data_IF_012683687713
#
_entry.id   IF_012683687713
#
_cell.length_a   1.000
_cell.length_b   1.000
_cell.length_c   1.000
_cell.angle_alpha   90.00
_cell.angle_beta   90.00
_cell.angle_gamma   90.00
#
_symmetry.space_group_name_H-M   'P 1'
#
loop_
_entity.id
_entity.type
_entity.pdbx_description
1 polymer ?
#
# COMPACT_ATOMS: atom_id res chain seq x y z
N UNK A 1 38.83 -60.29 13.04
CA UNK A 1 36.97 -59.18 13.73
C UNK A 1 36.48 -58.40 12.92
N UNK A 2 35.32 -58.99 12.74
CA UNK A 2 34.32 -57.57 11.80
C UNK A 2 33.54 -56.93 12.88
N UNK A 3 33.68 -55.31 12.67
CA UNK A 3 32.74 -54.89 13.68
C UNK A 3 31.57 -54.37 12.83
N UNK A 4 30.50 -54.58 13.26
CA UNK A 4 29.27 -53.83 12.60
C UNK A 4 28.41 -53.08 13.64
N UNK A 5 28.09 -52.12 13.15
CA UNK A 5 27.68 -51.04 14.63
C UNK A 5 26.19 -51.36 13.18
N UNK A 6 24.73 -50.50 14.14
CA UNK A 6 23.57 -50.99 13.41
C UNK A 6 22.77 -49.78 14.00
N UNK A 7 21.44 -49.73 13.25
CA UNK A 7 20.28 -49.09 13.09
C UNK A 7 19.52 -48.75 11.49
N UNK A 8 18.19 -49.06 11.47
CA UNK A 8 16.76 -49.26 11.26
C UNK A 8 16.34 -48.17 10.74
N UNK A 9 15.64 -48.18 9.63
CA UNK A 9 14.47 -47.78 9.25
C UNK A 9 13.31 -49.10 9.20
N UNK A 10 12.09 -48.57 9.95
CA UNK A 10 11.11 -49.23 9.29
C UNK A 10 10.31 -48.15 8.30
N UNK A 11 9.38 -48.36 7.55
CA UNK A 11 8.47 -49.87 7.62
C UNK A 11 7.43 -49.77 6.03
N UNK A 12 7.26 -51.46 5.90
CA UNK A 12 5.58 -51.59 5.46
C UNK A 12 4.74 -50.85 4.21
N UNK A 13 5.00 -51.25 2.99
CA UNK A 13 4.18 -52.67 2.02
C UNK A 13 2.54 -52.04 1.68
N UNK A 14 2.52 -52.79 0.49
CA UNK A 14 0.78 -53.28 0.12
C UNK A 14 0.43 -52.49 -0.81
N UNK A 15 0.15 -52.16 -2.26
CA UNK A 15 0.23 -53.40 -2.95
C UNK A 15 -1.51 -53.14 -4.12
N UNK A 16 -1.69 -52.35 -5.14
CA UNK A 16 -2.41 -52.42 -6.06
C UNK A 16 -3.82 -52.90 -6.04
N UNK A 17 -4.80 -52.97 -7.01
CA UNK A 17 -6.20 -52.31 -6.93
C UNK A 17 -7.98 -53.74 -7.42
N UNK A 18 -8.43 -53.69 -7.89
CA UNK A 18 -9.26 -52.49 -8.93
C UNK A 18 -10.50 -52.10 -9.09
N UNK A 19 -11.00 -51.71 -10.54
CA UNK A 19 -12.28 -51.56 -11.19
C UNK A 19 -13.70 -51.96 -10.23
N UNK A 20 -14.73 -50.97 -10.67
CA UNK A 20 -16.22 -51.05 -11.18
C UNK A 20 -17.22 -50.52 -10.97
N UNK A 21 -18.00 -50.44 -12.35
CA UNK A 21 -19.23 -49.37 -11.92
C UNK A 21 -20.28 -50.34 -11.20
N UNK A 22 -21.61 -49.06 -10.84
CA UNK A 22 -22.45 -49.74 -10.27
C UNK A 22 -23.74 -48.88 -11.07
N UNK A 23 -24.80 -49.36 -11.43
CA UNK A 23 -25.63 -48.27 -12.05
C UNK A 23 -26.79 -48.57 -10.44
N UNK A 24 -27.96 -47.73 -10.61
CA UNK A 24 -29.20 -47.82 -10.38
C UNK A 24 -30.11 -46.63 -10.63
N UNK A 25 -30.77 -46.18 -11.35
CA UNK A 25 -32.37 -46.99 -11.06
C UNK A 25 -33.22 -46.06 -10.62
N UNK A 26 -33.73 -45.55 -11.93
CA UNK A 26 -35.73 -45.32 -11.44
C UNK A 26 -36.54 -45.72 -10.88
N UNK A 27 -37.53 -45.10 -10.12
CA UNK A 27 -38.88 -45.38 -10.00
C UNK A 27 -39.82 -43.93 -9.67
N UNK A 28 -40.90 -44.51 -9.93
CA UNK A 28 -41.62 -42.84 -10.17
C UNK A 28 -42.78 -43.24 -9.41
N UNK A 29 -43.34 -42.04 -8.75
CA UNK A 29 -44.89 -41.73 -8.11
C UNK A 29 -44.86 -40.85 -7.68
N UNK A 30 -45.49 -39.50 -7.33
CA UNK A 30 -46.42 -38.64 -6.39
C UNK A 30 -47.01 -38.30 -7.13
N UNK A 31 -48.76 -37.83 -6.81
CA UNK A 31 -50.03 -36.88 -7.66
C UNK A 31 -49.63 -35.61 -7.23
N UNK A 32 -50.19 -34.78 -7.65
CA UNK A 32 -50.09 -33.33 -7.15
C UNK A 32 -51.52 -32.91 -6.72
N UNK A 33 -50.69 -32.45 -5.34
CA UNK A 33 -52.05 -32.06 -4.63
C UNK A 33 -51.93 -30.27 -4.92
N UNK A 34 -53.41 -30.37 -5.22
CA UNK A 34 -54.42 -29.30 -5.47
C UNK A 34 -54.78 -28.71 -4.45
N UNK A 35 -54.09 -27.85 -3.76
CA UNK A 35 -55.13 -26.33 -2.33
C UNK A 35 -55.27 -25.69 -3.27
N UNK A 36 -56.62 -25.36 -3.71
CA UNK A 36 -57.99 -24.26 -3.53
C UNK A 36 -57.75 -23.58 -2.32
N UNK A 37 -57.55 -22.30 -2.02
CA UNK A 37 -57.54 -21.89 -1.13
C UNK A 37 -57.71 -20.59 -1.57
N UNK A 38 -59.18 -20.42 -1.24
CA UNK A 38 -60.36 -19.36 -1.71
C UNK A 38 -60.75 -18.53 -0.20
N UNK A 39 -59.87 -16.92 -0.51
CA UNK A 39 -60.20 -16.26 0.62
C UNK A 39 -60.70 -15.06 0.42
N UNK A 40 -61.97 -14.69 0.94
CA UNK A 40 -63.08 -13.67 0.77
C UNK A 40 -62.39 -12.32 1.32
N UNK A 41 -62.06 -11.50 0.36
CA UNK A 41 -61.57 -10.05 0.25
C UNK A 41 -62.66 -9.32 1.36
N UNK A 42 -61.63 -8.81 2.30
CA UNK A 42 -61.86 -7.18 2.82
C UNK A 42 -60.83 -6.66 3.14
N UNK A 43 -61.65 -5.46 2.83
CA UNK A 43 -60.78 -3.99 2.57
C UNK A 43 -60.21 -3.64 3.90
N UNK A 44 -58.45 -3.16 3.56
CA UNK A 44 -57.61 -3.18 4.32
C UNK A 44 -57.49 -1.63 3.65
N UNK A 45 -57.20 -0.67 4.13
CA UNK A 45 -57.13 0.68 3.65
C UNK A 45 -55.74 0.89 3.60
N UNK A 46 -54.96 1.94 2.30
CA UNK A 46 -53.51 2.13 1.93
C UNK A 46 -53.03 2.70 2.97
N UNK A 47 -51.59 2.28 2.66
CA UNK A 47 -50.66 2.45 3.69
C UNK A 47 -49.20 1.82 2.88
N UNK A 48 -49.09 2.69 1.65
CA UNK A 48 -48.12 2.24 0.80
C UNK A 48 -46.66 2.92 1.76
N UNK A 49 -46.01 2.25 2.59
CA UNK A 49 -45.01 2.82 3.33
C UNK A 49 -43.79 2.21 2.63
N UNK A 50 -43.33 3.60 1.58
CA UNK A 50 -42.18 3.14 1.11
C UNK A 50 -40.58 2.79 1.64
N UNK A 51 -40.18 1.84 2.17
CA UNK A 51 -39.30 1.59 3.08
C UNK A 51 -38.24 2.01 2.12
N UNK A 52 -37.61 2.93 1.96
CA UNK A 52 -36.13 3.67 0.95
C UNK A 52 -35.12 2.77 1.52
N UNK A 53 -34.76 1.59 0.81
CA UNK A 53 -33.59 0.66 1.37
C UNK A 53 -32.40 2.47 0.81
N UNK A 54 -31.67 2.55 1.80
CA UNK A 54 -30.39 3.26 2.00
C UNK A 54 -29.50 2.71 1.69
N UNK A 55 -28.97 2.56 0.94
CA UNK A 55 -27.60 1.57 0.28
C UNK A 55 -26.99 2.45 1.55
N UNK A 56 -26.03 1.93 2.38
CA UNK A 56 -25.01 2.64 3.21
C UNK A 56 -23.85 3.36 1.93
N UNK A 57 -23.57 4.66 2.37
CA UNK A 57 -22.80 5.13 1.58
C UNK A 57 -21.21 4.92 2.14
N UNK A 58 -20.61 4.31 1.22
CA UNK A 58 -18.93 3.94 1.68
C UNK A 58 -18.41 4.92 1.62
N UNK A 59 -17.35 5.34 2.18
CA UNK A 59 -16.35 6.68 2.24
C UNK A 59 -15.46 6.11 1.49
N UNK A 60 -15.46 6.89 -0.01
CA UNK A 60 -14.83 6.74 -1.07
C UNK A 60 -13.18 7.35 -0.72
N UNK A 61 -12.36 6.59 -1.11
CA UNK A 61 -10.75 6.83 -1.43
C UNK A 61 -11.12 8.10 -3.05
N UNK A 62 -10.66 9.39 -2.69
CA UNK A 62 -10.50 9.96 -3.63
C UNK A 62 -8.75 10.05 -4.20
N UNK A 63 -7.91 9.52 -5.25
CA UNK A 63 -7.07 10.50 -5.25
C UNK A 63 -6.28 11.50 -5.32
N UNK A 64 -5.72 12.38 -4.57
CA UNK A 64 -5.28 13.46 -5.11
C UNK A 64 -4.19 13.50 -5.97
N UNK A 65 -3.07 12.84 -5.81
CA UNK A 65 -1.92 12.36 -7.41
C UNK A 65 -1.72 11.30 -6.80
N UNK A 66 -1.06 10.93 -8.56
CA UNK A 66 -0.48 9.33 -8.22
C UNK A 66 0.78 9.11 -9.58
N UNK A 67 1.56 8.37 -9.05
CA UNK A 67 2.72 7.61 -10.27
C UNK A 67 2.75 6.39 -10.22
N UNK A 68 2.51 5.80 -11.49
CA UNK A 68 2.47 4.50 -12.27
C UNK A 68 3.32 4.15 -12.90
N UNK A 69 4.04 5.19 -13.35
CA UNK A 69 5.20 5.24 -14.50
C UNK A 69 4.83 4.50 -15.86
N UNK A 70 4.04 3.65 -15.88
CA UNK A 70 3.46 3.10 -16.89
C UNK A 70 3.51 3.63 -18.47
N UNK A 71 3.15 4.84 -18.43
CA UNK A 71 3.12 5.61 -19.81
C UNK A 71 4.54 6.47 -19.83
N UNK A 72 5.40 5.90 -18.64
CA UNK A 72 6.33 7.08 -19.07
C UNK A 72 7.40 6.14 -19.60
N UNK A 73 8.01 6.67 -20.84
CA UNK A 73 9.46 6.42 -21.75
C UNK A 73 10.56 5.81 -20.43
N UNK A 74 11.16 4.10 -21.00
CA UNK A 74 11.97 3.81 -20.54
C UNK A 74 13.57 5.04 -20.65
N UNK A 75 13.76 5.93 -19.80
CA UNK A 75 14.84 7.05 -20.09
C UNK A 75 15.52 7.71 -18.37
N UNK A 76 16.09 8.36 -18.84
CA UNK A 76 16.75 9.23 -17.71
C UNK A 76 15.15 10.22 -17.78
N UNK A 77 15.00 10.29 -16.30
CA UNK A 77 13.78 11.40 -15.72
C UNK A 77 13.83 11.59 -14.11
N UNK A 78 14.19 12.75 -13.95
CA UNK A 78 14.57 13.86 -12.54
C UNK A 78 13.08 13.79 -11.60
N UNK A 79 12.11 14.00 -12.88
CA UNK A 79 10.63 14.63 -12.29
C UNK A 79 9.89 13.97 -13.01
N UNK A 80 9.28 12.77 -13.18
CA UNK A 80 8.37 11.93 -13.51
C UNK A 80 7.30 12.78 -13.32
N UNK A 81 6.30 13.29 -14.01
CA UNK A 81 5.17 13.98 -14.21
C UNK A 81 4.36 12.73 -13.46
N UNK A 82 2.98 13.10 -12.43
CA UNK A 82 2.04 12.43 -12.14
C UNK A 82 1.50 11.50 -13.24
N UNK A 83 1.02 10.67 -13.04
CA UNK A 83 -0.01 9.63 -14.22
C UNK A 83 -1.80 10.35 -13.40
N UNK A 84 -2.11 10.87 -12.61
CA UNK A 84 -3.50 11.30 -11.97
C UNK A 84 -2.70 12.36 -10.89
N UNK A 85 -4.46 13.24 -11.46
CA UNK A 85 -3.55 14.21 -10.80
C UNK A 85 -2.65 15.16 -10.99
N UNK A 86 -2.43 16.53 -9.97
CA UNK A 86 -1.15 17.15 -10.14
C UNK A 86 -0.19 17.34 -8.92
N UNK A 87 0.99 16.43 -8.84
CA UNK A 87 2.04 16.80 -8.46
C UNK A 87 3.14 16.78 -8.85
N UNK A 88 4.24 16.61 -8.27
CA UNK A 88 5.76 16.49 -8.61
C UNK A 88 6.02 15.78 -7.67
N UNK A 89 7.52 14.32 -8.80
CA UNK A 89 8.36 13.93 -7.84
C UNK A 89 9.80 14.22 -8.23
N UNK A 90 10.45 14.06 -7.51
CA UNK A 90 11.95 14.25 -7.62
C UNK A 90 12.62 13.58 -6.67
N UNK A 91 13.87 12.97 -6.74
CA UNK A 91 14.54 12.16 -5.58
C UNK A 91 15.30 13.66 -4.81
N UNK A 92 15.91 13.11 -3.62
CA UNK A 92 16.54 13.71 -3.10
C UNK A 92 18.34 13.79 -2.18
N UNK A 93 19.11 13.87 -2.30
CA UNK A 93 20.62 14.14 -1.88
C UNK A 93 21.61 12.55 -2.51
N UNK A 94 21.23 12.43 -3.53
CA UNK A 94 21.59 11.67 -4.93
C UNK A 94 22.73 12.43 -5.21
N UNK A 95 23.21 13.99 -5.41
CA UNK A 95 24.45 14.51 -6.01
C UNK A 95 25.22 15.09 -4.63
N UNK A 96 24.70 14.98 -3.39
CA UNK A 96 25.32 15.88 -2.19
C UNK A 96 26.42 15.03 -1.28
N UNK A 97 26.47 13.44 -1.24
CA UNK A 97 27.43 12.22 -0.54
C UNK A 97 28.08 11.64 -1.52
N UNK A 98 29.55 11.85 -1.22
CA UNK A 98 30.03 10.89 -2.04
C UNK A 98 30.23 9.34 -1.92
N UNK A 99 30.29 8.80 -3.04
CA UNK A 99 30.40 7.29 -3.07
C UNK A 99 30.36 6.64 -3.88
N UNK A 100 31.75 6.15 -5.29
CA UNK A 100 32.73 6.67 -4.10
C UNK A 100 33.45 8.23 -4.49
N UNK A 101 32.59 8.69 -5.21
CA UNK A 101 32.90 10.37 -5.38
C UNK A 101 31.36 10.73 -5.34
N UNK A 102 31.42 12.23 -5.60
CA UNK A 102 30.08 13.03 -5.56
C UNK A 102 29.43 12.79 -6.78
N UNK A 103 28.40 12.34 -6.91
CA UNK A 103 27.81 12.30 -9.02
C UNK A 103 27.32 13.58 -8.79
N UNK A 104 26.17 12.98 -9.97
CA UNK A 104 25.23 13.96 -10.38
C UNK A 104 23.36 13.06 -10.16
N UNK A 105 22.54 13.49 -9.76
CA UNK A 105 21.13 12.98 -9.77
C UNK A 105 20.84 12.78 -11.26
N UNK A 106 20.21 11.25 -11.28
CA UNK A 106 20.18 10.93 -13.09
C UNK A 106 19.14 9.68 -12.25
N UNK A 107 18.11 9.71 -11.93
CA UNK A 107 17.40 9.03 -11.77
C UNK A 107 16.19 8.80 -13.05
N UNK A 108 15.97 7.55 -13.63
CA UNK A 108 15.53 7.04 -14.72
C UNK A 108 14.12 5.74 -13.99
N UNK A 109 12.87 6.03 -15.20
CA UNK A 109 12.60 5.24 -15.48
C UNK A 109 12.53 4.03 -16.35
N UNK A 110 12.78 2.89 -15.48
CA UNK A 110 13.18 1.36 -16.23
C UNK A 110 11.93 0.46 -15.68
N UNK A 111 12.23 -0.41 -16.65
CA UNK A 111 11.03 -1.69 -16.59
C UNK A 111 11.61 -2.14 -15.11
N UNK A 112 10.33 -2.95 -14.77
CA UNK A 112 10.45 -3.57 -13.54
C UNK A 112 11.94 -4.67 -13.52
N UNK A 113 11.23 -5.60 -12.21
CA UNK A 113 12.32 -6.78 -12.25
C UNK A 113 11.10 -7.97 -12.60
N UNK A 114 11.82 -8.21 -14.06
CA UNK A 114 11.17 -10.14 -13.78
C UNK A 114 11.82 -11.11 -12.88
N UNK A 115 12.69 -10.48 -12.70
CA UNK A 115 12.83 -11.64 -11.58
C UNK A 115 13.33 -11.04 -10.23
N UNK A 116 12.79 -11.38 -9.20
CA UNK A 116 13.10 -10.88 -7.97
C UNK A 116 13.89 -12.54 -7.34
N UNK A 117 14.88 -12.25 -6.81
CA UNK A 117 16.33 -13.21 -5.95
C UNK A 117 16.11 -12.95 -4.68
N UNK A 118 14.72 -12.54 -4.11
CA UNK A 118 14.31 -11.88 -2.70
C UNK A 118 13.84 -13.42 -2.24
N UNK A 119 13.07 -12.90 -0.82
CA UNK A 119 12.79 -14.34 -0.17
C UNK A 119 11.30 -14.37 0.02
N UNK A 120 10.79 -13.22 -0.66
CA UNK A 120 9.15 -13.38 -1.37
C UNK A 120 8.97 -13.64 -2.74
N UNK A 121 10.09 -13.60 -3.25
CA UNK A 121 9.49 -13.90 -4.76
C UNK A 121 8.32 -13.50 -5.59
N UNK A 122 8.37 -11.62 -5.61
CA UNK A 122 7.28 -11.04 -6.35
C UNK A 122 8.05 -10.69 -7.98
N UNK A 123 7.19 -10.59 -8.37
CA UNK A 123 7.71 -9.83 -9.49
C UNK A 123 6.87 -8.86 -10.41
N UNK A 124 7.58 -8.00 -10.63
CA UNK A 124 7.07 -6.59 -11.34
C UNK A 124 7.16 -6.10 -12.50
N UNK A 125 6.73 -6.44 -13.84
CA UNK A 125 6.78 -6.31 -15.10
C UNK A 125 6.34 -4.77 -15.17
N UNK A 126 5.62 -4.19 -14.28
CA UNK A 126 5.53 -2.41 -15.02
C UNK A 126 6.65 -1.95 -14.90
N UNK A 127 6.82 -0.17 -15.35
CA UNK A 127 7.34 0.53 -15.36
C UNK A 127 7.52 0.97 -13.81
N UNK A 128 9.06 1.37 -13.59
CA UNK A 128 8.97 1.57 -12.21
C UNK A 128 10.34 2.80 -11.88
N UNK A 129 10.26 3.91 -11.38
CA UNK A 129 11.05 5.08 -11.17
C UNK A 129 12.55 4.78 -10.11
N UNK A 130 13.15 4.83 -10.57
CA UNK A 130 14.67 4.40 -9.93
C UNK A 130 15.31 5.47 -9.50
N UNK A 131 15.90 5.80 -8.13
CA UNK A 131 16.24 6.47 -7.56
C UNK A 131 18.34 6.12 -7.53
N UNK A 132 18.39 6.94 -7.78
CA UNK A 132 19.93 7.20 -8.12
C UNK A 132 21.18 7.89 -8.68
N UNK A 133 22.39 8.01 -8.30
CA UNK A 133 23.28 9.05 -8.83
C UNK A 133 24.00 8.61 -9.83
N UNK A 134 24.82 9.20 -10.80
CA UNK A 134 25.33 8.56 -11.60
C UNK A 134 26.93 9.26 -11.36
N UNK A 135 28.32 8.48 -12.12
CA UNK A 135 29.21 9.30 -12.40
C UNK A 135 29.40 11.09 -12.56
N UNK A 136 30.01 11.61 -11.76
CA UNK A 136 29.87 13.15 -11.88
C UNK A 136 31.32 13.59 -12.73
N UNK A 137 31.60 14.60 -12.67
CA UNK A 137 32.98 14.64 -13.25
C UNK A 137 34.27 13.94 -12.47
N UNK A 138 33.70 13.57 -11.54
CA UNK A 138 34.84 12.93 -10.40
C UNK A 138 35.16 11.58 -10.45
N UNK A 139 34.58 11.14 -11.39
CA UNK A 139 34.77 10.05 -11.97
C UNK A 139 33.33 9.06 -11.09
N UNK A 140 33.53 7.16 -10.94
CA UNK A 140 32.35 7.09 -10.48
C UNK A 140 31.41 7.05 -9.64
N UNK A 141 29.73 7.16 -9.43
CA UNK A 141 28.90 7.33 -8.16
C UNK A 141 27.93 6.66 -8.68
N UNK A 142 26.88 6.45 -7.37
CA UNK A 142 25.86 5.77 -7.88
C UNK A 142 24.90 6.48 -6.49
N UNK A 143 24.89 8.03 -5.74
CA UNK A 143 24.41 8.76 -4.72
C UNK A 143 24.19 8.20 -3.89
N UNK A 144 23.72 7.12 -3.35
CA UNK A 144 23.71 5.72 -2.06
C UNK A 144 24.76 6.22 -1.33
N UNK A 145 24.52 7.01 0.53
CA UNK A 145 25.50 7.12 1.19
C UNK A 145 25.53 6.63 2.39
N UNK A 146 26.42 6.04 3.22
CA UNK A 146 26.38 5.70 4.63
C UNK A 146 26.66 6.95 5.43
N UNK A 147 27.33 7.83 4.96
CA UNK A 147 27.41 9.28 5.60
C UNK A 147 26.05 10.18 5.25
N UNK A 148 25.42 9.55 4.58
CA UNK A 148 24.03 10.68 4.51
C UNK A 148 23.18 10.44 5.57
N UNK A 149 22.76 11.67 6.17
CA UNK A 149 22.14 12.12 7.38
C UNK A 149 21.05 11.59 6.94
N UNK A 150 20.10 11.07 8.36
CA UNK A 150 19.22 10.28 8.30
C UNK A 150 18.01 11.60 7.42
N UNK A 151 17.21 10.36 6.76
CA UNK A 151 15.96 11.01 5.78
C UNK A 151 16.52 12.34 5.14
N UNK A 152 17.75 12.10 4.55
CA UNK A 152 18.06 13.25 3.25
C UNK A 152 18.52 12.45 1.82
N UNK A 153 18.22 11.14 2.07
CA UNK A 153 18.40 10.48 0.53
C UNK A 153 16.76 9.56 0.15
N UNK A 154 16.46 9.67 -1.34
CA UNK A 154 15.66 8.78 -1.38
C UNK A 154 14.70 9.89 -2.45
N UNK A 155 13.08 9.36 -2.51
CA UNK A 155 12.37 10.78 -3.13
C UNK A 155 11.86 11.37 -2.28
N UNK A 156 11.11 12.14 -3.00
CA UNK A 156 10.28 13.10 -2.70
C UNK A 156 8.69 13.08 -3.66
N UNK A 157 7.78 13.31 -3.30
CA UNK A 157 6.23 13.23 -3.95
C UNK A 157 5.96 14.05 -3.43
N UNK A 158 5.34 15.71 -4.34
CA UNK A 158 4.51 16.95 -3.22
C UNK A 158 3.32 16.62 -4.50
N UNK A 159 2.14 17.09 -3.61
CA UNK A 159 0.93 17.30 -4.01
C UNK A 159 0.05 18.00 -2.95
N UNK A 160 -0.32 19.29 -3.85
CA UNK A 160 -1.27 19.65 -2.82
C UNK A 160 -2.68 19.15 -2.36
N UNK A 161 -2.52 19.29 -1.03
CA UNK A 161 -4.17 18.84 -0.06
C UNK A 161 -4.81 19.82 0.19
N UNK A 162 -4.55 21.38 -0.71
CA UNK A 162 -5.57 22.16 -0.31
C UNK A 162 -6.82 21.82 -1.17
N UNK A 163 -7.78 22.42 0.09
CA UNK A 163 -9.48 22.15 0.09
C UNK A 163 -9.81 20.44 0.45
N UNK A 164 -9.18 19.29 0.91
CA UNK A 164 -9.07 18.47 0.90
C UNK A 164 -9.85 18.36 2.68
N UNK A 165 -10.18 17.42 3.32
CA UNK A 165 -11.10 17.59 4.29
C UNK A 165 -11.06 16.39 5.04
N UNK A 166 -10.23 15.48 4.62
CA UNK A 166 -10.41 13.64 5.31
C UNK A 166 -8.97 13.60 5.10
N UNK A 167 -8.91 12.50 6.40
CA UNK A 167 -7.65 11.51 5.89
C UNK A 167 -6.68 11.64 5.09
N UNK A 168 -5.49 11.88 5.17
CA UNK A 168 -4.32 11.48 4.05
C UNK A 168 -4.26 10.42 3.50
N UNK A 169 -4.45 9.30 3.02
CA UNK A 169 -3.82 7.95 2.60
C UNK A 169 -2.54 8.23 1.69
N UNK A 170 -1.41 7.37 1.95
CA UNK A 170 -0.91 6.95 1.09
C UNK A 170 0.00 5.54 0.84
N UNK A 171 0.08 5.52 -0.57
CA UNK A 171 0.40 3.75 -0.94
C UNK A 171 1.31 3.44 -1.86
N UNK A 172 2.30 2.88 -1.72
CA UNK A 172 3.58 2.89 -2.59
C UNK A 172 3.90 1.44 -2.74
N UNK A 173 4.94 1.10 -3.93
CA UNK A 173 5.18 -0.50 -3.78
C UNK A 173 6.69 0.16 -3.78
N UNK A 174 7.82 -0.48 -3.43
CA UNK A 174 9.32 -0.69 -2.93
C UNK A 174 9.83 -1.73 -3.56
N UNK A 175 11.22 -1.23 -4.84
CA UNK A 175 12.04 -2.18 -4.11
C UNK A 175 13.39 -1.65 -3.93
N UNK A 176 14.06 -2.59 -3.39
CA UNK A 176 15.47 -2.69 -3.25
C UNK A 176 16.36 -3.57 -4.04
N UNK A 177 17.45 -3.23 -4.58
CA UNK A 177 18.36 -4.43 -4.91
C UNK A 177 19.18 -5.06 -3.87
N UNK A 178 19.91 -5.06 -4.07
CA UNK A 178 20.73 -6.64 -3.00
C UNK A 178 21.86 -5.18 -2.12
N UNK A 179 22.37 -4.19 -2.97
CA UNK A 179 23.19 -3.72 -2.20
C UNK A 179 22.44 -2.24 -2.05
N UNK A 180 21.50 -1.55 -2.17
CA UNK A 180 20.31 -1.03 -2.05
C UNK A 180 20.16 -0.90 -0.28
N UNK A 181 19.90 0.28 0.19
CA UNK A 181 19.85 0.75 1.80
C UNK A 181 18.88 -0.11 1.90
N UNK A 182 18.41 -0.75 3.38
CA UNK A 182 17.28 -1.32 3.58
C UNK A 182 16.61 -0.99 4.35
N UNK A 183 16.63 0.22 4.63
CA UNK A 183 15.98 0.96 5.81
C UNK A 183 15.22 1.85 5.22
N UNK A 184 13.76 2.41 5.51
CA UNK A 184 13.08 2.87 4.49
C UNK A 184 12.09 3.94 5.99
N UNK A 185 12.31 5.10 5.82
CA UNK A 185 11.28 6.17 6.30
C UNK A 185 10.55 6.45 5.68
N UNK A 186 9.23 6.38 5.85
CA UNK A 186 8.01 7.63 5.46
C UNK A 186 7.95 8.39 6.34
N UNK A 187 8.12 9.96 5.29
CA UNK A 187 7.79 11.36 6.34
C UNK A 187 6.88 12.30 5.01
N UNK A 188 6.10 13.35 6.11
CA UNK A 188 5.48 13.92 5.72
C UNK A 188 5.69 15.53 5.90
N UNK A 189 5.60 16.71 5.22
CA UNK A 189 5.39 17.72 5.30
C UNK A 189 4.13 18.72 5.15
N UNK A 190 3.59 19.62 5.73
CA UNK A 190 2.57 20.59 5.55
C UNK A 190 2.86 21.73 4.80
N UNK A 191 4.53 22.51 5.17
CA UNK A 191 4.68 23.47 4.30
C UNK A 191 6.00 23.55 3.54
N UNK A 192 6.69 22.44 3.64
CA UNK A 192 8.07 21.80 3.01
C UNK A 192 9.11 21.93 3.24
N UNK A 193 9.34 22.24 4.96
CA UNK A 193 10.73 22.61 5.85
C UNK A 193 10.75 21.66 6.89
N UNK A 194 9.48 21.28 7.42
CA UNK A 194 9.58 20.62 8.37
C UNK A 194 9.02 19.05 8.50
N UNK A 195 9.75 17.96 8.61
CA UNK A 195 9.51 16.51 8.11
C UNK A 195 8.81 15.65 9.02
N UNK A 196 7.54 15.15 9.46
CA UNK A 196 6.90 14.47 10.47
C UNK A 196 7.41 12.97 10.02
N UNK A 197 7.92 12.60 10.72
CA UNK A 197 7.63 10.74 10.65
C UNK A 197 6.54 10.17 10.79
N UNK A 198 6.28 9.09 9.81
CA UNK A 198 4.71 8.42 9.60
C UNK A 198 5.35 6.58 9.81
N UNK A 199 4.75 5.86 10.74
CA UNK A 199 4.39 4.71 10.83
C UNK A 199 4.00 4.21 9.26
N UNK A 200 4.67 3.31 8.95
CA UNK A 200 3.97 2.49 8.06
C UNK A 200 3.53 1.18 7.98
N UNK A 201 2.18 0.88 7.51
CA UNK A 201 1.17 -0.47 7.50
C UNK A 201 2.05 -1.22 6.04
N UNK A 202 2.18 -2.65 6.79
CA UNK A 202 2.95 -3.67 5.51
C UNK A 202 1.51 -4.15 5.15
N UNK A 203 1.66 -4.65 3.67
CA UNK A 203 0.86 -5.61 3.06
C UNK A 203 1.20 -6.84 3.80
N UNK A 204 -0.13 -7.73 3.56
CA UNK A 204 0.16 -9.08 4.15
C UNK A 204 1.07 -9.87 3.23
N UNK A 205 1.42 -9.46 2.44
CA UNK A 205 2.17 -10.66 1.38
C UNK A 205 3.70 -10.50 1.77
N UNK A 206 4.67 -9.24 2.71
CA UNK A 206 6.21 -9.20 2.82
C UNK A 206 6.66 -9.77 3.68
N UNK A 207 6.71 -10.98 3.53
CA UNK A 207 7.65 -12.38 4.49
C UNK A 207 9.03 -11.86 4.73
N UNK A 208 9.32 -10.44 3.92
CA UNK A 208 10.61 -10.29 3.51
C UNK A 208 11.10 -8.88 4.45
N UNK A 209 9.52 -7.97 4.84
CA UNK A 209 9.64 -7.10 5.44
C UNK A 209 9.40 -6.57 6.98
N UNK A 210 10.06 -6.35 7.81
CA UNK A 210 9.71 -5.47 9.14
C UNK A 210 9.65 -4.08 9.74
N UNK A 211 8.51 -3.75 9.98
CA UNK A 211 8.00 -2.52 11.05
C UNK A 211 8.73 -2.40 12.13
N UNK A 212 9.62 -1.43 11.97
CA UNK A 212 10.80 -1.30 13.66
C UNK A 212 9.77 0.10 13.83
N UNK A 213 10.56 -0.04 15.16
CA UNK A 213 10.29 2.29 15.73
C UNK A 213 11.85 1.89 16.81
N UNK A 214 12.73 2.88 16.34
CA UNK A 214 13.51 2.89 17.46
C UNK A 214 13.94 4.14 18.40
N UNK A 215 14.08 4.12 19.02
CA UNK A 215 14.47 5.34 20.33
C UNK A 215 15.51 5.36 21.20
N UNK A 216 16.58 4.48 20.34
CA UNK A 216 17.80 4.65 21.42
C UNK A 216 18.96 4.44 20.18
N UNK A 217 19.15 4.59 18.80
CA UNK A 217 19.97 4.27 18.42
C UNK A 217 20.11 5.81 17.45
N UNK A 218 21.33 6.30 17.87
CA UNK A 218 21.64 8.04 17.34
C UNK A 218 21.87 7.78 15.40
N UNK A 219 21.96 6.95 15.08
CA UNK A 219 22.13 6.21 13.79
C UNK A 219 21.06 5.89 13.00
N UNK A 220 19.75 5.81 13.78
CA UNK A 220 18.91 5.51 13.02
C UNK A 220 17.75 6.22 13.05
N UNK A 221 16.92 6.73 12.80
CA UNK A 221 15.67 7.47 12.53
C UNK A 221 14.82 7.21 14.00
N UNK A 222 14.51 8.50 14.87
CA UNK A 222 14.04 8.68 16.28
C UNK A 222 12.59 8.23 15.50
N UNK A 223 11.59 6.84 16.05
CA UNK A 223 10.60 6.42 15.39
C UNK A 223 10.49 5.32 14.45
N UNK A 224 9.44 5.63 13.82
CA UNK A 224 9.18 4.61 13.09
C UNK A 224 9.78 4.57 11.56
N UNK A 225 9.99 3.06 10.86
CA UNK A 225 10.84 2.33 9.78
C UNK A 225 10.43 1.11 9.32
N UNK A 226 10.54 1.09 8.39
CA UNK A 226 10.36 -0.34 7.91
C UNK A 226 12.23 -0.91 7.36
N UNK A 227 12.03 -2.34 7.65
CA UNK A 227 13.56 -2.85 6.94
C UNK A 227 13.53 -4.06 6.83
N UNK A 228 14.51 -4.69 6.32
CA UNK A 228 14.19 -5.53 4.88
C UNK A 228 15.12 -6.86 6.03
N UNK A 229 14.11 -7.67 6.25
CA UNK A 229 14.24 -9.02 7.17
C UNK A 229 15.63 -9.51 6.97
N UNK A 230 16.49 -10.03 7.52
CA UNK A 230 17.53 -10.84 7.60
C UNK A 230 18.20 -11.52 6.76
N UNK A 231 18.85 -9.91 5.95
CA UNK A 231 19.42 -9.53 5.01
C UNK A 231 18.43 -10.44 3.47
N UNK A 232 16.95 -10.29 3.20
CA UNK A 232 16.19 -11.26 2.81
C UNK A 232 16.78 -10.27 1.27
N UNK A 233 17.50 -9.59 0.96
CA UNK A 233 18.50 -9.51 -0.76
C UNK A 233 17.38 -8.49 -1.23
N UNK A 234 17.71 -8.52 -2.88
CA UNK A 234 16.26 -7.76 -3.65
C UNK A 234 15.39 -8.42 -3.45
N UNK A 235 14.60 -7.39 -3.47
CA UNK A 235 13.25 -7.57 -3.18
C UNK A 235 11.85 -6.73 -3.77
N UNK A 236 11.00 -6.72 -4.02
CA UNK A 236 9.89 -6.28 -4.13
C UNK A 236 8.63 -6.47 -3.22
N UNK A 237 8.54 -5.55 -2.70
CA UNK A 237 7.51 -4.98 -1.22
C UNK A 237 6.26 -4.42 -2.01
N UNK A 238 5.11 -4.99 -1.79
CA UNK A 238 3.65 -3.92 -2.33
C UNK A 238 2.80 -3.66 -1.24
N UNK A 239 2.41 -3.06 -1.91
CA UNK A 239 1.00 -2.38 -1.12
C UNK A 239 1.27 -1.59 0.64
N UNK A 240 2.69 -1.37 0.58
CA UNK A 240 3.23 -0.26 1.76
C UNK A 240 2.04 0.90 1.97
N UNK A 241 1.62 1.01 2.87
CA UNK A 241 0.39 1.99 2.95
C UNK A 241 0.52 3.04 4.35
N UNK A 242 -0.05 4.18 4.53
CA UNK A 242 -0.09 5.42 5.42
C UNK A 242 -0.87 5.78 6.11
N UNK A 243 -1.95 5.91 6.88
CA UNK A 243 -2.97 7.36 7.05
C UNK A 243 -2.42 7.87 8.30
N UNK A 244 -2.15 9.61 7.47
CA UNK A 244 -2.25 10.45 7.81
C UNK A 244 -2.96 11.00 8.60
N UNK A 245 -3.41 11.52 9.38
CA UNK A 245 -4.45 12.12 10.69
C UNK A 245 -4.01 12.91 11.40
N UNK A 246 -3.29 13.68 10.72
CA UNK A 246 -2.35 15.27 11.44
C UNK A 246 -3.65 16.01 10.44
N UNK A 247 -4.04 16.91 11.53
CA UNK A 247 -5.39 18.28 10.74
C UNK A 247 -4.88 18.98 9.84
N UNK A 248 -3.36 19.81 9.99
CA UNK A 248 -2.24 20.11 9.52
C UNK A 248 -2.08 19.74 8.14
N UNK A 249 -1.86 18.37 8.25
CA UNK A 249 -1.87 17.89 6.43
C UNK A 249 -3.11 17.93 5.49
N UNK A 250 -4.12 18.05 6.24
CA UNK A 250 -5.33 17.84 5.29
C UNK A 250 -5.65 19.84 5.24
N UNK A 251 -5.62 20.38 4.09
CA UNK A 251 -5.99 21.37 2.98
C UNK A 251 -4.16 22.32 3.38
N UNK A 252 -3.08 21.66 3.26
CA UNK A 252 -1.84 21.67 3.05
C UNK A 252 -1.22 22.01 1.42
N UNK A 253 -1.34 23.66 0.90
CA UNK A 253 -1.25 23.97 0.11
C UNK A 253 0.50 23.18 -0.82
N UNK A 254 1.41 22.97 0.35
CA UNK A 254 2.92 22.23 0.08
C UNK A 254 2.89 21.07 0.82
N UNK A 255 1.72 20.26 1.16
CA UNK A 255 1.88 19.22 1.16
C UNK A 255 3.04 18.34 0.03
N UNK A 256 3.94 17.30 0.68
CA UNK A 256 4.50 16.08 0.73
C UNK A 256 4.63 15.05 0.91
N UNK A 257 5.29 14.01 0.92
CA UNK A 257 6.10 12.82 1.44
C UNK A 257 7.25 12.73 1.00
N UNK A 258 8.02 11.89 1.83
CA UNK A 258 9.16 11.44 1.27
C UNK A 258 9.73 9.92 1.91
N UNK A 259 10.40 8.98 1.15
CA UNK A 259 10.77 7.96 1.20
C UNK A 259 12.37 7.86 1.56
N UNK A 260 12.27 7.60 2.52
CA UNK A 260 13.94 8.29 2.60
C UNK A 260 14.44 7.21 3.25
N UNK A 261 16.15 7.21 3.12
CA UNK A 261 16.71 6.46 4.13
C UNK A 261 16.62 6.59 5.86
N UNK A 262 15.96 5.33 6.91
CA UNK A 262 15.87 5.85 8.08
C UNK A 262 17.52 5.37 8.97
N UNK A 263 18.48 5.18 8.23
CA UNK A 263 19.99 5.33 9.14
C UNK A 263 20.82 5.86 8.03
N UNK A 264 22.05 5.72 8.89
CA UNK A 264 23.61 6.05 8.74
C UNK A 264 24.20 5.47 9.54
N UNK A 265 25.88 5.64 8.64
CA UNK A 265 26.47 5.12 9.82
C UNK A 265 26.36 3.40 9.72
N UNK A 266 26.96 3.26 10.70
CA UNK A 266 27.21 1.85 11.03
C UNK A 266 25.52 1.25 11.11
N UNK A 267 24.63 1.73 11.38
CA UNK A 267 23.29 1.25 11.23
C UNK A 267 22.49 1.25 9.87
N UNK A 268 23.34 1.82 8.85
CA UNK A 268 23.27 2.06 7.23
C UNK A 268 23.29 0.87 6.78
N UNK A 269 22.27 -0.30 6.83
CA UNK A 269 22.82 -1.63 6.05
C UNK A 269 22.23 -1.73 4.55
N UNK A 270 22.65 -3.02 3.80
CA UNK A 270 22.49 -2.90 2.21
C UNK A 270 21.14 -3.97 2.45
N UNK A 271 20.45 -4.03 1.61
CA UNK A 271 19.56 -5.44 1.30
C UNK A 271 19.79 -6.67 1.92
N UNK A 272 21.39 -7.49 2.06
CA UNK A 272 21.76 -8.38 2.41
C UNK A 272 21.95 -8.43 3.90
N UNK A 273 22.08 -6.96 4.33
CA UNK A 273 22.25 -7.32 5.74
C UNK A 273 23.17 -6.76 6.20
N UNK A 274 24.11 -6.80 5.09
CA UNK A 274 25.79 -6.06 5.63
C UNK A 274 25.95 -4.73 5.09
N UNK A 275 26.87 -4.23 6.02
CA UNK A 275 27.34 -2.58 5.99
C UNK A 275 26.74 -2.36 4.47
N UNK A 276 26.65 -0.67 4.37
CA UNK A 276 26.41 0.00 2.23
C UNK A 276 27.39 -0.10 2.17
N UNK A 277 27.51 -0.49 0.91
CA UNK A 277 29.00 -0.42 -0.05
C UNK A 277 29.48 0.73 -0.43
N UNK A 278 28.39 1.64 -0.10
CA UNK A 278 29.00 3.00 -0.95
C UNK A 278 29.22 2.82 -2.75
N UNK A 279 28.69 2.21 -3.61
CA UNK A 279 29.67 1.97 -4.05
C UNK A 279 28.24 1.46 -5.83
N UNK A 280 27.25 0.66 -4.89
CA UNK A 280 26.36 0.12 -5.71
C UNK A 280 24.39 0.18 -4.99
N UNK A 281 24.09 0.06 -6.10
CA UNK A 281 22.63 -0.31 -5.39
C UNK A 281 21.74 1.00 -5.66
N UNK A 282 20.14 0.51 -5.93
CA UNK A 282 18.92 1.36 -5.77
C UNK A 282 17.76 1.03 -4.86
N UNK A 283 17.35 2.37 -4.59
CA UNK A 283 15.97 1.78 -4.41
C UNK A 283 14.84 2.67 -5.79
N UNK A 284 13.60 1.52 -6.12
CA UNK A 284 12.95 1.58 -7.46
C UNK A 284 11.57 1.82 -6.83
N UNK A 285 10.42 2.44 -6.74
CA UNK A 285 9.22 2.88 -6.61
C UNK A 285 8.28 2.76 -8.00
N UNK A 286 7.19 2.19 -7.11
CA UNK A 286 5.79 2.12 -8.27
C UNK A 286 4.51 2.66 -7.68
N UNK A 287 3.57 3.02 -7.86
CA UNK A 287 2.37 2.47 -7.49
C UNK A 287 1.89 4.06 -6.85
N UNK A 288 3.09 5.11 -6.52
CA UNK A 288 2.55 5.53 -5.44
C UNK A 288 1.78 6.78 -5.77
N UNK A 289 0.73 6.65 -4.43
CA UNK A 289 -0.49 7.09 -4.81
C UNK A 289 -0.69 8.26 -3.43
N UNK A 290 -0.86 9.14 -3.04
CA UNK A 290 -1.71 10.47 -2.00
C UNK A 290 -2.69 10.72 -2.28
N UNK A 291 -4.05 9.99 -1.54
CA UNK A 291 -5.31 9.89 -1.62
C UNK A 291 -5.96 10.71 -0.74
N UNK A 292 -7.14 10.46 -0.30
CA UNK A 292 -8.22 11.07 0.90
C UNK A 292 -9.68 10.27 0.69
N UNK A 293 -9.71 10.15 2.28
CA UNK A 293 -10.87 9.49 2.15
C UNK A 293 -12.24 10.88 2.58
N UNK A 294 -13.01 10.93 1.16
CA UNK A 294 -13.99 11.95 1.64
C UNK A 294 -14.62 11.51 2.61
N UNK A 295 -15.24 11.89 3.70
CA UNK A 295 -16.35 12.42 4.77
C UNK A 295 -17.91 11.84 4.13
N UNK A 296 -18.40 10.30 4.35
CA UNK A 296 -19.71 10.00 3.79
C UNK A 296 -20.36 11.25 4.37
N UNK A 297 -21.19 12.22 3.77
CA UNK A 297 -22.03 13.07 3.46
C UNK A 297 -23.13 11.81 4.41
N UNK A 298 -23.21 12.29 5.97
CA UNK A 298 -24.45 11.54 6.72
C UNK A 298 -25.80 11.63 5.76
N UNK A 299 -26.16 10.31 5.50
CA UNK A 299 -27.20 10.28 5.07
C UNK A 299 -28.26 11.45 5.90
N UNK A 300 -29.06 12.25 5.19
CA UNK A 300 -29.86 12.97 5.90
C UNK A 300 -30.68 13.25 7.08
N UNK A 301 -30.65 12.18 8.05
CA UNK A 301 -31.31 11.74 9.03
C UNK A 301 -32.08 12.64 9.82
N UNK A 302 -31.66 14.13 9.67
CA UNK A 302 -32.44 15.31 9.75
C UNK A 302 -33.43 15.72 8.90
N UNK A 303 -32.96 15.21 7.66
CA UNK A 303 -34.67 15.58 6.84
C UNK A 303 -35.05 14.67 6.43
N UNK A 304 -34.79 13.47 6.80
CA UNK A 304 -35.62 11.99 6.95
C UNK A 304 -36.50 12.44 8.49
N UNK A 305 -35.97 12.28 9.52
CA UNK A 305 -36.65 13.09 11.20
C UNK A 305 -37.48 14.43 10.46
N UNK A 306 -37.56 14.96 9.69
CA UNK A 306 -37.78 16.17 9.72
C UNK A 306 -39.30 16.06 9.02
N UNK A 307 -39.02 14.87 7.44
CA UNK A 307 -40.28 14.60 7.03
C UNK A 307 -40.90 13.39 7.63
N UNK A 308 -40.53 12.42 8.25
CA UNK A 308 -41.58 11.97 9.46
C UNK A 308 -42.08 12.60 10.53
N UNK A 309 -41.73 13.57 11.32
CA UNK A 309 -41.96 14.35 11.96
C UNK A 309 -43.32 15.33 11.78
N UNK A 310 -43.20 15.77 10.27
CA UNK A 310 -43.87 16.57 9.55
C UNK A 310 -45.10 15.27 9.24
N UNK A 311 -45.06 14.25 8.64
CA UNK A 311 -46.06 13.29 8.17
C UNK A 311 -46.63 12.84 9.52
N UNK A 312 -46.05 13.16 10.94
CA UNK A 312 -46.88 12.49 12.11
C UNK A 312 -47.88 13.55 12.32
N UNK A 313 -47.71 15.18 12.16
CA UNK A 313 -48.09 16.25 12.77
C UNK A 313 -49.30 16.45 11.63
N UNK A 314 -49.03 15.74 10.17
CA UNK A 314 -50.38 15.90 9.32
C UNK A 314 -51.47 14.84 9.57
N UNK A 315 -50.98 13.45 10.21
CA UNK A 315 -51.61 11.96 10.54
C UNK A 315 -52.21 12.84 11.71
N UNK A 316 -51.78 12.99 12.48
CA UNK A 316 -52.60 14.02 13.96
C UNK A 316 -53.87 14.77 13.72
N UNK A 317 -53.83 16.27 13.04
CA UNK A 317 -54.11 16.61 12.31
C UNK A 317 -55.42 15.84 11.53
N UNK A 318 -55.33 14.75 11.03
CA UNK A 318 -56.69 13.91 10.30
C UNK A 318 -57.64 13.78 11.15
N UNK A 319 -57.23 13.09 12.35
CA UNK A 319 -57.68 12.71 13.75
C UNK A 319 -58.59 13.27 14.30
N UNK A 320 -58.18 14.40 14.63
CA UNK A 320 -58.97 15.13 15.21
C UNK A 320 -60.25 15.81 14.62
N UNK A 321 -60.72 15.49 12.89
CA UNK A 321 -61.30 16.26 12.69
C UNK A 321 -62.65 15.10 11.78
N UNK A 322 -62.88 14.09 12.52
CA UNK A 322 -63.91 13.06 12.05
C UNK A 322 -64.12 12.66 13.29
#
# INVERSE_FOLDING_TARGET
>A
MVGKLQRRCDANKSSEPPSSSCRQAASPNTPPIKVQMNFPLRSAVAGALAIAVLAPAHAATTPIAAWNFENVANAVNNNPAASTGTGMASSIGMDHYATPNVGVTADDVVAGAATDTGTNGNADLSNTWRIRGQAGSNGPANGWSSLAPIGTQGAVFAASTAAVTGPITVSFDWYATSQGEANLQLQYTTDGTAWNNVALTLGGSDSGLVAKTNAISANTVLGSFVSIANGGGQNWFTGLTATINDPLAVNAAKFAIAMVNASTGADNLSAKGTALNNSSGNWRFDNVSISSVSAVPEPSGIALAGLGLAGLVFAKRRQIRG
#
